data_IF_025843459402
#
_entry.id   IF_025843459402
#
_cell.length_a   1.000
_cell.length_b   1.000
_cell.length_c   1.000
_cell.angle_alpha   90.00
_cell.angle_beta   90.00
_cell.angle_gamma   90.00
#
_symmetry.space_group_name_H-M   'P 1'
#
loop_
_entity.id
_entity.type
_entity.pdbx_description
1 polymer ?
#
# COMPACT_ATOMS: atom_id res chain seq x y z
N UNK A 1 -8.81 17.82 1.05
CA UNK A 1 -9.31 16.72 1.39
C UNK A 1 -9.63 15.48 0.96
N UNK A 2 -9.79 15.51 -0.20
CA UNK A 2 -9.44 14.38 -1.56
C UNK A 2 -8.67 13.62 -2.00
N UNK A 3 -7.30 14.77 -2.59
CA UNK A 3 -6.42 14.24 -2.86
C UNK A 3 -5.17 15.18 -2.40
N UNK A 4 -4.75 14.94 -1.25
CA UNK A 4 -3.71 15.84 -1.32
C UNK A 4 -1.54 14.98 -1.40
N UNK A 5 -0.78 15.41 -2.18
CA UNK A 5 0.26 14.89 -2.37
C UNK A 5 0.87 14.06 -0.82
N UNK A 6 1.49 13.32 -1.55
CA UNK A 6 2.45 12.48 -0.07
C UNK A 6 3.26 14.01 0.37
N UNK A 7 3.38 13.84 1.87
CA UNK A 7 3.49 12.43 2.34
C UNK A 7 1.78 13.17 3.45
N UNK A 8 0.80 14.11 2.84
CA UNK A 8 -0.11 14.42 3.27
C UNK A 8 -1.09 13.76 3.20
N UNK A 9 -2.21 13.36 4.68
CA UNK A 9 -3.16 12.70 4.69
C UNK A 9 -4.46 13.07 3.45
N UNK A 10 -5.31 12.19 2.98
CA UNK A 10 -6.69 12.46 1.96
C UNK A 10 -7.39 11.66 2.22
N UNK A 11 -8.88 11.69 2.26
CA UNK A 11 -9.84 10.62 2.30
C UNK A 11 -9.86 9.37 1.61
N UNK A 12 -9.24 9.10 0.56
CA UNK A 12 -8.77 7.87 0.07
C UNK A 12 -7.47 7.11 0.86
N UNK A 13 -6.63 8.10 0.98
CA UNK A 13 -5.17 6.96 2.38
C UNK A 13 -6.03 6.82 3.63
N UNK A 14 -7.27 7.58 3.87
CA UNK A 14 -7.41 7.40 5.29
C UNK A 14 -8.73 6.43 5.68
N UNK A 15 -9.54 6.29 4.03
CA UNK A 15 -10.62 4.88 4.08
C UNK A 15 -9.96 3.95 3.42
N UNK A 16 -8.79 3.54 2.75
CA UNK A 16 -8.48 2.22 2.40
C UNK A 16 -7.52 1.66 3.67
N UNK A 17 -6.64 2.87 4.00
CA UNK A 17 -5.86 2.20 5.57
C UNK A 17 -6.36 1.39 6.61
N UNK A 18 -7.30 2.59 7.17
CA UNK A 18 -8.66 1.75 8.06
C UNK A 18 -8.98 0.09 7.70
N UNK A 19 -10.09 0.50 6.45
CA UNK A 19 -10.35 -0.75 5.40
C UNK A 19 -9.62 -2.02 5.39
N UNK A 20 -8.43 -2.05 5.12
CA UNK A 20 -7.27 -2.31 5.05
C UNK A 20 -6.76 -3.31 6.23
N UNK A 21 -6.25 -2.16 7.05
CA UNK A 21 -6.13 -2.56 8.29
C UNK A 21 -6.97 -3.83 9.35
N UNK A 22 -8.43 -3.51 8.94
CA UNK A 22 -9.23 -4.42 9.58
C UNK A 22 -9.61 -5.58 9.02
N UNK A 23 -9.52 -5.67 8.05
CA UNK A 23 -9.46 -6.81 7.05
C UNK A 23 -8.26 -7.94 7.15
N UNK A 24 -7.38 -7.13 7.35
CA UNK A 24 -5.81 -7.80 7.55
C UNK A 24 -5.76 -7.91 8.70
N UNK A 25 -5.46 -7.36 9.96
CA UNK A 25 -5.43 -7.20 11.44
C UNK A 25 -6.60 -7.91 11.78
N UNK A 26 -7.97 -8.57 11.22
CA UNK A 26 -8.98 -9.15 12.17
C UNK A 26 -9.63 -8.22 13.50
N UNK A 27 -9.53 -6.84 13.06
CA UNK A 27 -10.54 -6.18 14.07
C UNK A 27 -9.57 -5.31 15.51
N UNK A 28 -8.28 -4.92 15.16
CA UNK A 28 -7.79 -4.44 15.86
C UNK A 28 -7.65 -3.42 16.86
N UNK A 29 -7.53 -3.21 17.60
CA UNK A 29 -8.50 -2.56 18.98
C UNK A 29 -7.81 -0.92 18.73
N UNK A 30 -6.57 -0.92 18.46
CA UNK A 30 -6.23 0.88 17.82
C UNK A 30 -7.14 1.49 16.90
N UNK A 31 -7.86 0.60 15.73
CA UNK A 31 -8.32 1.54 14.83
C UNK A 31 -9.53 2.19 15.53
N UNK A 32 -10.47 1.78 16.32
CA UNK A 32 -11.72 2.88 16.95
C UNK A 32 -11.31 4.03 17.45
N UNK A 33 -10.09 3.93 18.63
CA UNK A 33 -8.90 4.99 19.22
C UNK A 33 -8.64 5.87 17.85
N UNK A 34 -8.28 5.63 17.06
CA UNK A 34 -7.54 6.03 15.90
C UNK A 34 -8.29 6.54 15.19
N UNK A 35 -9.12 6.23 14.76
CA UNK A 35 -10.08 6.73 13.98
C UNK A 35 -10.65 7.77 14.74
N UNK A 36 -11.37 8.23 15.73
CA UNK A 36 -11.68 9.32 17.28
C UNK A 36 -10.48 10.37 16.87
N UNK A 37 -9.68 10.34 16.69
CA UNK A 37 -8.62 11.16 16.75
C UNK A 37 -8.17 11.98 15.52
N UNK A 38 -8.88 11.66 14.49
CA UNK A 38 -8.89 12.39 12.74
C UNK A 38 -9.56 13.61 13.76
N UNK A 39 -8.91 14.97 12.99
CA UNK A 39 -9.75 16.30 12.57
C UNK A 39 -9.52 16.47 11.27
N UNK A 40 -10.68 17.57 11.07
CA UNK A 40 -9.93 18.80 10.27
C UNK A 40 -9.71 20.01 10.72
N UNK A 41 -8.58 20.90 10.25
CA UNK A 41 -8.22 22.17 10.52
C UNK A 41 -7.50 22.51 9.09
N UNK A 42 -8.07 23.63 8.93
CA UNK A 42 -7.75 23.99 7.52
C UNK A 42 -7.29 23.67 6.37
N UNK A 43 -8.66 22.56 5.94
CA UNK A 43 -8.99 21.63 5.21
C UNK A 43 -7.95 20.84 4.86
N UNK A 44 -6.73 20.48 6.11
CA UNK A 44 -6.12 18.94 6.32
C UNK A 44 -7.02 18.16 6.91
N UNK A 45 -7.20 16.74 7.15
CA UNK A 45 -6.79 15.61 8.04
C UNK A 45 -5.76 15.63 8.68
N UNK A 46 -5.82 16.00 9.69
CA UNK A 46 -4.95 15.76 10.88
C UNK A 46 -4.70 14.66 12.29
N UNK A 47 -4.15 14.57 12.48
CA UNK A 47 -4.54 13.50 14.11
C UNK A 47 -4.52 15.06 15.40
N UNK A 48 -5.09 14.42 16.29
CA UNK A 48 -5.70 15.12 17.42
C UNK A 48 -4.32 15.32 18.60
N UNK A 49 -3.17 14.52 18.30
CA UNK A 49 -2.02 14.55 19.46
C UNK A 49 -0.84 13.88 18.73
N UNK A 50 0.29 14.07 19.18
CA UNK A 50 1.56 13.55 18.72
C UNK A 50 1.62 11.77 18.74
N UNK A 51 0.54 10.97 19.83
CA UNK A 51 0.81 9.87 20.04
C UNK A 51 -0.06 9.15 18.65
N UNK A 52 -0.86 9.68 18.57
CA UNK A 52 -2.10 9.02 17.55
C UNK A 52 -1.37 9.71 15.72
N UNK A 53 -0.29 10.45 15.46
CA UNK A 53 -0.13 10.51 14.59
C UNK A 53 1.55 10.23 13.94
N UNK A 54 1.81 9.17 15.56
CA UNK A 54 2.99 8.48 15.04
C UNK A 54 2.46 6.99 14.98
N UNK A 55 1.42 6.57 15.80
CA UNK A 55 0.88 5.30 15.65
C UNK A 55 0.11 5.21 14.00
N UNK A 56 -0.37 6.17 13.63
CA UNK A 56 -1.18 5.86 12.14
C UNK A 56 -0.07 5.84 11.52
N UNK A 57 0.98 6.67 11.54
CA UNK A 57 2.11 6.31 10.28
C UNK A 57 2.90 5.26 10.40
N UNK A 58 2.83 4.76 11.60
CA UNK A 58 3.81 3.32 11.63
C UNK A 58 2.57 2.08 11.22
N UNK A 59 1.57 2.27 11.32
CA UNK A 59 0.90 1.02 11.39
C UNK A 59 0.49 1.29 9.71
N UNK A 60 0.34 2.93 9.02
CA UNK A 60 0.27 3.12 7.76
C UNK A 60 1.22 1.74 6.64
N UNK A 61 2.37 2.37 7.23
CA UNK A 61 4.24 1.81 6.99
C UNK A 61 3.70 0.47 7.22
N UNK A 62 3.69 -0.55 7.98
CA UNK A 62 3.41 -1.56 8.35
C UNK A 62 2.67 -2.38 7.39
N UNK A 63 1.61 -1.99 7.26
CA UNK A 63 0.57 -2.25 6.16
C UNK A 63 0.82 -2.33 4.77
N UNK A 64 1.65 -1.14 4.47
CA UNK A 64 2.13 -1.36 3.17
C UNK A 64 3.25 -2.45 2.67
N UNK A 65 4.23 -3.02 3.87
CA UNK A 65 5.24 -3.50 3.48
C UNK A 65 4.94 -5.14 4.13
N UNK A 66 3.57 -5.10 4.56
CA UNK A 66 3.06 -6.81 5.21
C UNK A 66 1.77 -6.88 3.57
N UNK A 67 1.20 -6.02 3.01
CA UNK A 67 0.34 -6.08 2.21
C UNK A 67 0.84 -5.20 1.02
N UNK A 68 -0.05 -4.36 1.20
CA UNK A 68 0.69 -3.59 -0.60
C UNK A 68 1.59 -3.40 -1.31
N UNK A 69 3.19 -3.50 -0.68
CA UNK A 69 4.00 -3.81 -1.51
C UNK A 69 5.18 -4.50 -0.77
N UNK A 70 4.30 -5.57 -0.29
CA UNK A 70 4.97 -7.13 0.10
C UNK A 70 5.84 -7.57 -1.50
N UNK A 71 6.81 -8.07 -1.56
CA UNK A 71 7.37 -8.55 -2.83
C UNK A 71 6.75 -9.59 -3.42
N UNK A 72 6.10 -10.44 -2.64
CA UNK A 72 5.49 -11.98 -3.23
C UNK A 72 3.92 -10.84 -3.77
N UNK A 73 3.30 -10.31 -2.82
CA UNK A 73 2.11 -9.60 -3.86
C UNK A 73 2.42 -8.72 -5.27
N UNK A 74 3.38 -8.19 -5.10
CA UNK A 74 3.97 -7.39 -6.01
C UNK A 74 4.29 -8.37 -7.39
N UNK A 75 5.24 -9.26 -7.01
CA UNK A 75 5.40 -10.48 -7.89
C UNK A 75 4.18 -11.12 -8.59
N UNK A 76 3.24 -11.74 -8.12
CA UNK A 76 1.67 -12.37 -8.10
C UNK A 76 1.12 -11.21 -8.82
N UNK A 77 0.60 -9.80 -8.78
CA UNK A 77 0.52 -8.67 -9.63
C UNK A 77 1.32 -8.71 -11.05
N UNK A 78 2.89 -8.63 -10.95
CA UNK A 78 3.28 -8.83 -11.95
C UNK A 78 2.98 -10.17 -13.07
N UNK A 79 3.00 -11.17 -12.42
CA UNK A 79 2.52 -12.50 -12.68
C UNK A 79 0.77 -12.34 -13.82
N UNK A 80 0.03 -11.88 -12.84
CA UNK A 80 -1.28 -11.57 -13.44
C UNK A 80 -1.37 -10.60 -14.68
N UNK A 81 -0.45 -9.26 -14.50
CA UNK A 81 -0.47 -8.24 -15.44
C UNK A 81 0.57 -8.70 -16.68
N UNK A 82 1.30 -10.07 -16.47
CA UNK A 82 2.01 -10.21 -18.04
C UNK A 82 0.49 -11.85 -18.27
N UNK A 83 0.04 -12.32 -17.93
CA UNK A 83 -0.86 -12.80 -18.46
C UNK A 83 -2.51 -12.43 -19.02
N UNK A 84 -2.35 -10.90 -18.15
CA UNK A 84 -3.64 -10.16 -18.94
C UNK A 84 -2.75 -9.70 -20.37
N UNK A 85 -2.02 -9.48 -20.59
CA UNK A 85 -1.22 -8.19 -21.16
C UNK A 85 -0.93 -9.73 -22.38
N UNK A 86 -0.64 -11.22 -22.53
CA UNK A 86 -0.66 -11.93 -23.26
C UNK A 86 -2.25 -12.47 -24.19
N UNK A 87 -2.95 -12.41 -22.59
CA UNK A 87 -4.14 -12.23 -23.31
C UNK A 87 -4.91 -11.54 -23.95
N UNK A 88 -4.96 -10.40 -23.99
CA UNK A 88 -4.88 -9.54 -24.96
C UNK A 88 -4.42 -9.64 -26.45
N UNK A 89 -3.01 -9.65 -26.26
CA UNK A 89 -2.04 -9.73 -27.23
C UNK A 89 -3.58 -11.04 -28.33
N UNK A 90 -3.49 -11.78 -28.20
CA UNK A 90 -4.09 -12.91 -28.67
C UNK A 90 -5.36 -13.03 -28.65
N UNK A 91 -5.67 -11.98 -27.82
CA UNK A 91 -7.16 -11.61 -28.63
C UNK A 91 -8.52 -12.74 -27.73
N UNK A 92 -7.56 -13.28 -26.63
CA UNK A 92 -8.32 -14.24 -25.45
C UNK A 92 -9.69 -13.51 -24.74
N UNK A 93 -8.96 -12.65 -24.66
CA UNK A 93 -10.18 -11.34 -23.86
C UNK A 93 -9.97 -9.96 -24.67
N UNK A 94 -10.67 -9.10 -24.73
CA UNK A 94 -10.45 -7.91 -25.23
C UNK A 94 -10.59 -6.30 -24.75
N UNK A 95 -10.10 -4.97 -24.77
CA UNK A 95 -10.38 -4.25 -23.80
C UNK A 95 -11.54 -4.34 -23.14
N UNK A 96 -12.90 -4.38 -23.86
CA UNK A 96 -14.44 -4.37 -23.06
C UNK A 96 -14.28 -5.08 -22.11
N UNK A 97 -13.62 -6.38 -21.98
CA UNK A 97 -13.83 -7.55 -21.36
C UNK A 97 -12.97 -6.63 -19.47
N UNK A 98 -12.06 -6.17 -19.67
CA UNK A 98 -11.38 -4.98 -18.45
C UNK A 98 -12.54 -4.25 -18.03
N UNK A 99 -13.69 -4.09 -18.73
CA UNK A 99 -14.43 -3.11 -17.71
C UNK A 99 -16.23 -4.05 -17.63
N UNK A 100 -15.72 -5.04 -17.47
CA UNK A 100 -16.69 -6.21 -16.91
C UNK A 100 -16.18 -6.76 -15.19
N UNK A 101 -16.05 -7.65 -14.71
CA UNK A 101 -15.78 -8.13 -13.79
C UNK A 101 -14.64 -8.82 -13.48
N UNK A 102 -13.90 -9.25 -12.38
CA UNK A 102 -12.89 -9.82 -12.21
C UNK A 102 -13.06 -11.68 -12.44
N UNK A 103 -14.55 -11.95 -12.42
CA UNK A 103 -14.81 -13.48 -12.64
C UNK A 103 -14.85 -13.60 -14.24
N UNK A 104 -15.97 -12.59 -14.62
CA UNK A 104 -15.52 -12.75 -16.26
C UNK A 104 -14.49 -13.14 -16.94
N UNK A 105 -13.26 -11.87 -16.77
CA UNK A 105 -11.79 -12.21 -17.28
C UNK A 105 -11.33 -13.52 -16.46
N UNK A 106 -11.65 -13.94 -15.52
CA UNK A 106 -10.72 -14.67 -14.71
C UNK A 106 -10.96 -16.20 -15.53
N UNK A 107 -12.40 -16.61 -15.68
CA UNK A 107 -13.09 -17.53 -16.35
C UNK A 107 -12.73 -17.77 -18.32
N UNK A 108 -12.52 -16.42 -18.61
CA UNK A 108 -11.91 -16.13 -19.92
C UNK A 108 -10.45 -17.07 -20.32
N UNK A 109 -9.65 -16.35 -19.31
CA UNK A 109 -8.22 -16.71 -19.07
C UNK A 109 -8.01 -18.54 -18.68
N UNK A 110 -8.96 -19.03 -17.90
CA UNK A 110 -9.18 -20.15 -17.40
C UNK A 110 -9.31 -21.45 -18.94
N UNK A 111 -10.53 -20.73 -19.59
CA UNK A 111 -10.79 -21.83 -20.92
C UNK A 111 -9.80 -21.64 -21.66
N UNK A 112 -8.89 -20.23 -21.45
CA UNK A 112 -7.86 -20.84 -22.95
C UNK A 112 -7.39 -21.53 -22.62
N UNK A 113 -6.75 -22.26 -23.84
CA UNK A 113 -6.26 -23.37 -23.64
C UNK A 113 -4.40 -22.98 -24.40
N UNK A 114 -4.39 -21.58 -23.82
CA UNK A 114 -2.86 -21.28 -23.94
C UNK A 114 -1.83 -21.53 -23.20
N UNK A 115 -0.34 -22.44 -23.25
CA UNK A 115 0.24 -22.83 -21.99
C UNK A 115 0.78 -21.72 -21.04
N UNK A 116 1.59 -20.33 -21.58
CA UNK A 116 1.31 -19.74 -20.83
C UNK A 116 1.26 -19.02 -20.11
N UNK A 117 -0.55 -18.79 -20.23
CA UNK A 117 -1.32 -18.40 -19.58
C UNK A 117 -1.86 -19.28 -18.50
N UNK A 118 -1.71 -20.30 -18.62
CA UNK A 118 -1.84 -21.57 -17.66
C UNK A 118 -0.95 -21.77 -16.91
N UNK A 119 0.17 -21.68 -17.01
CA UNK A 119 1.15 -21.40 -16.14
C UNK A 119 1.33 -20.56 -15.49
N UNK A 120 1.25 -19.25 -15.71
CA UNK A 120 0.89 -17.68 -15.19
C UNK A 120 -0.08 -17.60 -13.81
N UNK A 121 -1.08 -18.61 -14.89
CA UNK A 121 -2.63 -18.61 -13.62
C UNK A 121 -2.32 -19.48 -12.17
N UNK A 122 -1.63 -20.82 -12.70
CA UNK A 122 -0.99 -21.74 -12.09
C UNK A 122 -0.22 -21.11 -11.00
N UNK A 123 0.28 -19.97 -10.75
CA UNK A 123 1.95 -19.10 -10.10
C UNK A 123 0.50 -18.01 -9.16
N UNK A 124 -0.81 -18.32 -9.43
CA UNK A 124 -1.78 -17.38 -8.55
C UNK A 124 -2.24 -18.14 -7.44
N UNK A 125 -1.53 -19.07 -6.26
CA UNK A 125 -1.70 -19.46 -5.61
C UNK A 125 -1.27 -19.47 -4.10
N UNK A 126 -1.75 -19.94 -2.67
CA UNK A 126 -1.26 -19.61 -1.64
C UNK A 126 0.05 -20.01 -1.22
N UNK A 127 0.59 -21.56 -2.07
CA UNK A 127 1.77 -21.66 -2.18
C UNK A 127 3.06 -21.28 -3.19
N UNK A 128 2.62 -20.07 -3.70
CA UNK A 128 3.83 -19.74 -4.62
C UNK A 128 4.73 -18.91 -3.54
N UNK A 129 6.09 -19.15 -4.16
CA UNK A 129 6.97 -18.40 -2.87
C UNK A 129 8.19 -17.40 -3.89
N UNK A 130 8.70 -17.03 -3.11
CA UNK A 130 9.65 -16.17 -3.67
C UNK A 130 10.91 -15.95 -2.53
N UNK A 131 11.85 -15.78 -3.16
CA UNK A 131 13.58 -15.40 -2.57
C UNK A 131 13.87 -13.81 -3.00
N UNK A 132 14.54 -13.08 -2.31
CA UNK A 132 14.49 -11.24 -3.08
C UNK A 132 16.58 -12.28 -2.65
N UNK A 133 17.49 -11.98 -4.49
CA UNK A 133 18.52 -12.18 -4.95
C UNK A 133 18.66 -11.36 -5.81
N UNK A 134 19.65 -10.06 -5.31
CA UNK A 134 19.84 -9.10 -6.63
C UNK A 134 20.47 -9.69 -7.77
N UNK A 135 21.23 -10.82 -7.61
CA UNK A 135 22.29 -11.32 -8.60
C UNK A 135 21.54 -12.36 -9.53
N UNK A 136 20.34 -13.23 -9.13
CA UNK A 136 19.66 -13.68 -9.90
C UNK A 136 18.15 -13.50 -9.67
N UNK A 137 17.64 -13.04 -10.37
CA UNK A 137 16.05 -12.74 -10.09
C UNK A 137 15.53 -12.67 -11.59
N UNK A 138 14.29 -13.04 -11.66
CA UNK A 138 13.32 -13.16 -12.38
C UNK A 138 12.42 -11.63 -12.58
N UNK A 139 12.28 -11.01 -12.15
CA UNK A 139 11.77 -10.20 -12.01
C UNK A 139 12.28 -8.83 -10.89
N UNK A 140 12.34 -7.36 -11.60
CA UNK A 140 13.01 -6.07 -10.81
C UNK A 140 12.27 -5.33 -10.84
N UNK A 141 11.48 -5.11 -9.91
CA UNK A 141 9.66 -4.39 -9.71
C UNK A 141 10.11 -3.23 -8.25
N UNK A 142 9.05 -1.97 -9.08
CA UNK A 142 9.31 -1.29 -8.28
C UNK A 142 7.93 -0.77 -7.66
N UNK A 143 6.99 -1.17 -6.87
CA UNK A 143 5.86 -0.59 -6.14
C UNK A 143 5.41 0.99 -5.93
N UNK A 144 4.17 1.55 -5.97
CA UNK A 144 3.83 2.19 -5.74
C UNK A 144 4.43 2.99 -4.05
N UNK A 145 5.02 3.92 -4.24
CA UNK A 145 5.08 4.24 -2.79
C UNK A 145 4.40 4.91 -2.20
N UNK A 146 4.22 4.34 -0.96
CA UNK A 146 3.05 4.54 0.45
C UNK A 146 3.79 4.95 1.91
N UNK A 147 3.59 6.36 1.81
CA UNK A 147 3.69 6.35 3.68
C UNK A 147 3.23 7.79 3.46
N UNK A 148 2.61 7.97 5.12
CA UNK A 148 2.34 8.92 5.52
C UNK A 148 3.17 9.70 6.36
N UNK A 149 3.35 11.18 6.68
CA UNK A 149 3.78 12.21 7.71
C UNK A 149 2.88 12.84 8.39
N UNK A 150 1.43 12.34 8.75
CA UNK A 150 0.45 13.14 9.37
C UNK A 150 1.09 14.26 10.24
N UNK A 151 0.25 15.41 9.87
CA UNK A 151 0.00 16.39 11.00
C UNK A 151 -0.80 16.12 12.40
N UNK A 152 0.01 16.45 13.11
CA UNK A 152 -0.76 16.69 14.68
C UNK A 152 -0.90 18.03 15.12
N UNK A 153 -2.19 18.25 15.95
CA UNK A 153 -2.35 19.43 16.82
C UNK A 153 -1.08 19.50 17.77
N UNK A 154 -0.52 20.22 17.31
CA UNK A 154 0.45 20.38 18.92
C UNK A 154 -0.16 21.13 20.01
N UNK A 155 0.21 21.11 21.23
CA UNK A 155 0.07 22.40 22.45
C UNK A 155 0.93 23.09 22.25
N UNK A 156 0.77 24.43 21.86
CA UNK A 156 1.27 25.10 22.15
C UNK A 156 1.30 26.27 23.81
N UNK A 157 2.51 26.10 24.36
CA UNK A 157 2.76 26.58 25.97
C UNK A 157 1.84 27.18 26.62
N UNK A 158 1.19 27.40 27.84
CA UNK A 158 0.37 28.04 28.57
C UNK A 158 0.40 29.09 28.15
N UNK A 159 -0.83 29.85 27.19
CA UNK A 159 -1.08 31.05 27.56
C UNK A 159 -2.66 31.11 26.70
N UNK A 160 -3.98 31.70 27.18
CA UNK A 160 -5.23 31.25 26.92
C UNK A 160 -6.05 32.09 25.18
N UNK A 161 -4.81 32.33 24.89
CA UNK A 161 -4.65 32.71 23.51
C UNK A 161 -3.72 32.95 22.43
N UNK A 162 -3.32 31.80 21.63
CA UNK A 162 -2.59 31.70 20.65
C UNK A 162 -2.38 30.69 19.87
N UNK A 163 -2.53 30.25 18.72
CA UNK A 163 -2.12 29.42 17.89
C UNK A 163 -1.81 27.43 17.75
N UNK A 164 -2.69 27.16 17.63
CA UNK A 164 -2.82 25.44 17.50
C UNK A 164 -2.34 25.60 16.18
N UNK A 165 -0.36 25.25 16.57
CA UNK A 165 0.76 24.68 15.58
C UNK A 165 0.39 23.14 15.18
N UNK A 166 -0.03 23.27 13.83
CA UNK A 166 0.15 21.94 13.05
C UNK A 166 1.09 21.54 12.58
N UNK A 167 2.17 20.46 12.98
CA UNK A 167 2.93 19.60 13.34
C UNK A 167 3.57 18.62 12.61
N UNK A 168 4.57 18.28 11.74
CA UNK A 168 4.62 16.85 10.85
C UNK A 168 5.33 16.04 12.01
N UNK A 169 4.98 14.84 12.09
CA UNK A 169 5.27 13.64 13.07
C UNK A 169 6.91 13.63 12.85
N UNK A 170 7.41 13.28 11.40
CA UNK A 170 8.97 13.24 11.51
C UNK A 170 9.58 14.38 11.72
N UNK A 171 9.29 15.63 11.75
CA UNK A 171 9.88 16.55 12.38
C UNK A 171 10.16 16.55 13.93
N UNK A 172 9.38 15.92 14.59
CA UNK A 172 9.75 15.99 16.65
C UNK A 172 9.62 13.88 16.68
N UNK A 173 9.44 13.64 15.78
CA UNK A 173 9.92 11.91 16.02
C UNK A 173 10.92 11.39 14.88
N UNK A 174 12.00 11.06 14.93
CA UNK A 174 13.67 10.96 14.70
C UNK A 174 13.24 9.53 14.55
N UNK A 175 12.58 8.69 15.33
CA UNK A 175 12.23 7.14 14.66
C UNK A 175 11.10 7.43 13.32
N UNK A 176 10.26 8.16 12.80
CA UNK A 176 9.29 8.03 11.92
C UNK A 176 10.10 8.62 10.62
N UNK A 177 11.09 9.95 11.00
CA UNK A 177 11.30 10.28 9.94
C UNK A 177 12.46 9.11 8.99
N UNK A 178 13.22 8.46 10.43
CA UNK A 178 14.03 7.27 9.91
C UNK A 178 13.29 6.36 9.14
N UNK A 179 12.39 5.17 9.35
CA UNK A 179 11.19 4.53 8.85
C UNK A 179 11.31 5.07 7.79
N UNK A 180 10.54 6.55 7.20
CA UNK A 180 10.06 7.16 6.45
C UNK A 180 11.85 6.91 4.52
N UNK A 181 12.57 7.28 5.34
CA UNK A 181 13.59 7.35 4.90
C UNK A 181 14.21 6.07 4.49
N UNK A 182 14.10 5.33 5.06
CA UNK A 182 14.26 3.78 4.82
C UNK A 182 13.10 3.29 3.52
N UNK A 183 12.11 3.49 4.22
CA UNK A 183 11.00 3.00 3.28
C UNK A 183 11.14 3.61 1.78
N UNK A 184 11.59 4.77 1.73
CA UNK A 184 11.51 5.43 0.12
C UNK A 184 12.89 4.90 -0.41
N UNK A 185 14.02 4.49 0.57
CA UNK A 185 15.21 3.80 -0.20
C UNK A 185 14.84 2.48 -0.35
N UNK A 186 14.20 1.47 0.00
CA UNK A 186 14.17 0.47 -0.27
C UNK A 186 13.39 0.54 -1.39
N UNK A 187 12.13 1.33 -1.82
CA UNK A 187 11.12 1.26 -2.71
C UNK A 187 12.21 2.33 -3.73
N UNK A 188 12.76 2.88 -3.96
CA UNK A 188 13.52 3.28 -5.33
C UNK A 188 14.34 2.27 -5.68
N UNK A 189 14.92 1.76 -4.33
CA UNK A 189 15.64 0.31 -4.96
C UNK A 189 15.05 -0.55 -5.86
N UNK A 190 13.78 -0.61 -5.39
CA UNK A 190 12.92 -2.08 -5.81
C UNK A 190 12.90 -3.23 -5.63
N UNK A 191 12.39 -4.11 -5.60
CA UNK A 191 12.70 -5.85 -5.06
C UNK A 191 13.18 -6.35 -6.32
N UNK A 192 14.44 -7.25 -6.03
CA UNK A 192 15.19 -8.42 -7.21
C UNK A 192 14.48 -9.62 -6.66
N UNK A 193 13.13 -10.19 -7.52
CA UNK A 193 12.86 -11.02 -7.24
C UNK A 193 12.97 -12.70 -8.17
N UNK A 194 13.25 -13.30 -7.27
CA UNK A 194 13.28 -15.00 -7.50
C UNK A 194 11.91 -16.03 -7.31
N UNK A 195 11.37 -16.70 -8.19
CA UNK A 195 10.38 -17.45 -8.00
C UNK A 195 11.22 -18.37 -7.74
N UNK A 196 10.67 -18.98 -6.81
CA UNK A 196 11.40 -20.23 -5.96
C UNK A 196 10.32 -21.71 -6.59
N UNK A 197 8.84 -21.17 -6.13
CA UNK A 197 8.44 -22.42 -6.23
C UNK A 197 6.81 -21.93 -6.10
N UNK A 198 5.76 -22.77 -6.99
CA UNK A 198 4.75 -22.40 -7.34
C UNK A 198 3.45 -23.71 -7.38
#
# INVERSE_FOLDING_TARGET
LLEQPLPGLCADRVDYFFRDAYATYKTPEWVGPLLKDLRVVDHKIVLRNKESAEHFALEYLRLDEERWSHPREVALFQILADALSLSLQEKIITEKDLFLTDEVVMDKLRKASHPEIQKKLSMLNPQFTIALDPHHYDFHLRTKLRYTDPLFISKAGKSDALDKALVRISYVSPEIRKRIALHTKRNTKGFFIRVLSW
#
